data_IF_880565279434
#
_entry.id   IF_880565279434
#
_cell.length_a   1.000
_cell.length_b   1.000
_cell.length_c   1.000
_cell.angle_alpha   90.00
_cell.angle_beta   90.00
_cell.angle_gamma   90.00
#
_symmetry.space_group_name_H-M   'P 1'
#
loop_
_entity.id
_entity.type
_entity.pdbx_description
1 polymer ?
#
# COMPACT_ATOMS: atom_id res chain seq x y z
N UNK A 1 16.97 -44.31 20.53
CA UNK A 1 15.94 -43.92 19.22
C UNK A 1 14.91 -42.82 20.10
N UNK A 2 15.33 -41.54 19.23
CA UNK A 2 14.41 -40.32 19.95
C UNK A 2 13.55 -40.14 18.30
N UNK A 3 12.42 -40.47 19.14
CA UNK A 3 10.95 -40.31 18.36
C UNK A 3 10.43 -38.73 18.57
N UNK A 4 11.50 -38.15 17.45
CA UNK A 4 10.51 -36.32 17.51
C UNK A 4 9.72 -35.96 17.18
N UNK A 5 9.06 -35.91 18.20
CA UNK A 5 7.49 -35.20 18.36
C UNK A 5 7.15 -34.53 17.35
N UNK A 6 6.19 -34.93 16.38
CA UNK A 6 6.02 -34.12 15.04
C UNK A 6 4.93 -32.98 15.80
N UNK A 7 5.10 -31.67 16.06
CA UNK A 7 4.02 -30.93 16.60
C UNK A 7 2.66 -31.27 15.11
N UNK A 8 1.76 -31.55 15.77
CA UNK A 8 0.52 -31.72 14.68
C UNK A 8 0.52 -30.17 14.39
N UNK A 9 0.56 -30.02 12.98
CA UNK A 9 0.40 -28.61 11.83
C UNK A 9 -1.21 -28.33 12.21
N UNK A 10 -1.39 -27.20 12.95
CA UNK A 10 -3.53 -26.88 12.69
C UNK A 10 -3.57 -26.22 11.31
N UNK A 11 -5.41 -27.00 11.48
CA UNK A 11 -5.90 -26.88 10.48
C UNK A 11 -6.01 -25.76 9.37
N UNK A 12 -4.98 -24.99 9.37
CA UNK A 12 -4.51 -24.12 8.40
C UNK A 12 -3.11 -24.01 8.00
N UNK A 13 -2.30 -25.14 8.85
CA UNK A 13 -1.05 -25.44 7.56
C UNK A 13 -0.88 -25.72 6.57
N UNK A 14 -1.91 -26.68 6.00
CA UNK A 14 -1.47 -27.58 4.86
C UNK A 14 -2.26 -27.19 3.88
N UNK A 15 -2.84 -25.66 3.56
CA UNK A 15 -3.77 -25.09 2.23
C UNK A 15 -2.69 -24.20 1.44
N UNK A 16 -1.71 -23.71 2.34
CA UNK A 16 -1.28 -22.34 1.60
C UNK A 16 0.27 -22.02 1.32
N UNK A 17 1.25 -23.18 1.47
CA UNK A 17 2.27 -23.08 1.41
C UNK A 17 2.75 -24.57 0.62
N UNK A 18 3.68 -24.42 -0.65
CA UNK A 18 4.23 -25.17 -1.10
C UNK A 18 5.58 -25.42 -1.20
N UNK A 19 6.43 -26.03 -1.12
CA UNK A 19 7.54 -26.25 -1.31
C UNK A 19 8.13 -26.14 -2.84
N UNK A 20 9.28 -24.98 -3.15
CA UNK A 20 9.47 -25.09 -4.27
C UNK A 20 10.70 -26.02 -5.28
N UNK A 21 11.18 -26.04 -6.07
CA UNK A 21 12.02 -27.12 -6.76
C UNK A 21 13.64 -26.66 -6.15
N UNK A 22 14.07 -25.15 -4.98
CA UNK A 22 14.80 -25.05 -4.43
C UNK A 22 14.67 -25.51 -2.78
N UNK A 23 13.32 -26.01 -2.59
CA UNK A 23 13.29 -26.90 -1.46
C UNK A 23 12.77 -25.51 -0.11
N UNK A 24 12.25 -24.62 -0.68
CA UNK A 24 12.15 -23.50 -0.15
C UNK A 24 10.57 -23.10 0.11
N UNK A 25 10.21 -23.63 1.20
CA UNK A 25 8.57 -23.60 1.30
C UNK A 25 8.00 -21.89 1.15
N UNK A 26 7.28 -21.80 -0.05
CA UNK A 26 6.22 -20.30 -0.08
C UNK A 26 5.22 -20.65 0.34
N UNK A 27 4.15 -19.11 -0.02
CA UNK A 27 2.96 -19.37 -0.26
C UNK A 27 2.57 -19.84 -2.03
N UNK A 28 1.36 -20.63 -1.95
CA UNK A 28 1.27 -21.38 -3.22
C UNK A 28 1.59 -20.53 -4.09
N UNK A 29 0.69 -19.56 -4.36
CA UNK A 29 1.26 -18.20 -5.10
C UNK A 29 2.95 -17.25 -5.85
N UNK A 30 3.02 -17.86 -4.43
CA UNK A 30 4.99 -17.50 -4.64
C UNK A 30 6.23 -18.64 -4.91
N UNK A 31 5.04 -19.66 -5.16
CA UNK A 31 6.20 -21.31 -5.79
C UNK A 31 6.43 -21.29 -7.12
N UNK A 32 4.73 -20.20 -8.03
CA UNK A 32 4.91 -20.66 -9.30
C UNK A 32 5.79 -20.65 -9.94
N UNK A 33 6.24 -21.03 -11.52
CA UNK A 33 7.25 -21.28 -12.45
C UNK A 33 7.44 -19.45 -13.17
N UNK A 34 6.64 -18.29 -12.42
CA UNK A 34 7.32 -16.96 -12.43
C UNK A 34 8.62 -16.68 -11.67
N UNK A 35 9.41 -16.61 -12.17
CA UNK A 35 10.18 -16.09 -11.50
C UNK A 35 10.20 -14.41 -10.87
N UNK A 36 9.84 -13.88 -11.36
CA UNK A 36 9.81 -12.79 -11.47
C UNK A 36 8.46 -12.07 -10.13
N UNK A 37 7.62 -13.00 -10.24
CA UNK A 37 6.29 -13.13 -8.93
C UNK A 37 7.04 -14.34 -7.74
N UNK A 38 7.95 -14.64 -8.09
CA UNK A 38 8.75 -15.57 -6.87
C UNK A 38 9.56 -14.85 -6.06
N UNK A 39 10.35 -13.46 -6.79
CA UNK A 39 11.26 -12.52 -6.27
C UNK A 39 10.76 -12.22 -5.44
N UNK A 40 9.50 -11.31 -5.99
CA UNK A 40 8.29 -10.53 -5.15
C UNK A 40 8.03 -11.23 -4.04
N UNK A 41 8.05 -12.10 -4.10
CA UNK A 41 7.33 -13.00 -2.96
C UNK A 41 8.29 -12.99 -1.96
N UNK A 42 9.75 -13.67 -1.80
CA UNK A 42 10.77 -13.78 -1.16
C UNK A 42 12.07 -12.18 -1.08
N UNK A 43 11.46 -11.26 -1.92
CA UNK A 43 12.34 -10.18 -1.35
C UNK A 43 10.98 -8.74 -1.02
N UNK A 44 10.33 -8.88 -1.26
CA UNK A 44 9.52 -7.52 -1.29
C UNK A 44 7.96 -8.03 -0.38
N UNK A 45 7.36 -8.95 -0.49
CA UNK A 45 6.00 -9.46 0.07
C UNK A 45 5.89 -9.61 1.67
N UNK A 46 4.97 -8.98 2.71
CA UNK A 46 5.01 -8.90 3.64
C UNK A 46 6.78 -8.27 4.71
N UNK A 47 7.03 -7.71 3.31
CA UNK A 47 8.45 -7.01 4.85
C UNK A 47 8.20 -5.44 4.50
N UNK A 48 8.17 -4.95 6.31
CA UNK A 48 8.12 -3.40 6.16
C UNK A 48 9.26 -2.74 5.48
N UNK A 49 8.55 -1.56 4.94
CA UNK A 49 9.70 -0.69 4.45
C UNK A 49 8.74 0.78 4.79
N UNK A 50 10.08 1.79 4.99
CA UNK A 50 10.33 3.26 5.12
C UNK A 50 10.12 4.03 4.07
N UNK A 51 10.70 3.71 2.92
CA UNK A 51 11.04 3.98 1.99
C UNK A 51 9.92 4.60 1.77
N UNK A 52 9.98 5.96 1.29
CA UNK A 52 9.00 6.79 0.75
C UNK A 52 8.39 6.71 -0.56
N UNK A 53 9.69 6.44 -1.09
CA UNK A 53 9.28 6.40 -2.85
C UNK A 53 8.68 4.75 -3.24
N UNK A 54 9.22 4.10 -2.34
CA UNK A 54 9.11 2.74 -2.31
C UNK A 54 7.32 2.29 -2.46
N UNK A 55 6.78 3.15 -1.24
CA UNK A 55 5.53 3.20 -0.55
C UNK A 55 4.63 3.61 -1.59
N UNK A 56 5.05 4.83 -2.06
CA UNK A 56 4.51 5.66 -3.45
C UNK A 56 4.52 4.50 -4.64
N UNK A 57 5.49 3.88 -5.13
CA UNK A 57 5.37 2.96 -5.46
C UNK A 57 4.18 2.22 -5.80
N UNK A 58 4.12 1.04 -4.79
CA UNK A 58 3.31 0.57 -4.03
C UNK A 58 1.64 0.42 -3.93
N UNK A 59 1.64 1.86 -3.52
CA UNK A 59 0.16 2.61 -3.58
C UNK A 59 -0.25 2.82 -5.02
N UNK A 60 0.62 3.41 -5.98
CA UNK A 60 0.10 3.19 -7.65
C UNK A 60 0.02 1.94 -8.56
N UNK A 61 1.18 0.59 -7.33
CA UNK A 61 0.69 -0.10 -8.33
C UNK A 61 -0.08 -1.09 -7.95
N UNK A 62 -0.64 -0.85 -7.40
CA UNK A 62 -1.84 -1.28 -6.15
C UNK A 62 -3.22 -1.40 -6.87
N UNK A 63 -3.34 0.12 -6.81
CA UNK A 63 -4.43 1.13 -7.39
C UNK A 63 -4.45 0.85 -9.01
N UNK A 64 -3.26 0.64 -9.64
CA UNK A 64 -3.67 -0.01 -10.66
C UNK A 64 -3.54 -1.25 -11.22
N UNK A 65 -4.00 -2.25 -10.25
CA UNK A 65 -4.51 -3.43 -9.69
C UNK A 65 -5.65 -3.51 -10.35
N UNK A 66 -6.68 -2.96 -9.61
CA UNK A 66 -7.69 -2.98 -9.87
C UNK A 66 -8.44 -3.27 -11.05
N UNK A 67 -9.04 -4.67 -10.92
CA UNK A 67 -9.60 -5.59 -11.93
C UNK A 67 -8.45 -6.54 -12.91
N UNK A 68 -6.93 -6.45 -12.27
CA UNK A 68 -6.00 -7.21 -13.26
C UNK A 68 -5.28 -7.68 -12.09
N UNK A 69 -4.62 -9.04 -12.64
CA UNK A 69 -3.40 -10.09 -11.68
C UNK A 69 -2.45 -9.08 -11.10
N UNK A 70 -1.82 -9.38 -10.45
CA UNK A 70 -0.44 -8.55 -9.68
C UNK A 70 0.61 -9.15 -10.42
N UNK A 71 0.54 -10.41 -11.10
CA UNK A 71 1.62 -10.65 -12.18
C UNK A 71 1.60 -9.69 -13.18
N UNK A 72 0.58 -9.64 -14.00
CA UNK A 72 0.61 -8.63 -14.89
C UNK A 72 0.56 -7.28 -14.86
N UNK A 73 0.64 -6.68 -13.43
CA UNK A 73 1.36 -5.17 -12.64
C UNK A 73 2.79 -5.57 -12.61
N UNK A 74 3.27 -6.59 -12.01
CA UNK A 74 4.86 -6.80 -12.06
C UNK A 74 5.29 -7.13 -13.17
N UNK A 75 4.97 -7.43 -14.20
CA UNK A 75 5.58 -6.95 -15.63
C UNK A 75 5.52 -5.94 -15.98
N UNK A 76 4.76 -5.12 -15.87
CA UNK A 76 4.55 -3.65 -16.48
C UNK A 76 5.35 -2.83 -15.17
N UNK A 77 6.14 -3.11 -14.04
CA UNK A 77 6.82 -2.51 -12.97
C UNK A 77 7.56 -1.61 -13.73
N UNK A 78 8.51 -2.00 -14.27
CA UNK A 78 9.59 -1.20 -14.54
C UNK A 78 8.88 0.11 -15.84
N UNK A 79 8.03 -0.42 -16.92
CA UNK A 79 7.59 0.84 -17.60
C UNK A 79 6.61 2.09 -16.80
N UNK A 80 5.92 1.74 -15.92
CA UNK A 80 6.02 2.51 -14.79
C UNK A 80 6.74 2.92 -13.69
N UNK A 81 7.76 2.55 -13.40
CA UNK A 81 9.04 3.01 -12.71
C UNK A 81 9.51 4.25 -14.21
N UNK A 82 9.58 4.38 -15.32
CA UNK A 82 10.06 5.15 -16.41
C UNK A 82 8.73 5.97 -16.56
N UNK A 83 7.75 5.78 -16.68
CA UNK A 83 6.57 6.23 -16.74
C UNK A 83 6.42 7.47 -15.90
N UNK A 84 6.67 7.41 -14.40
CA UNK A 84 6.21 8.04 -13.58
C UNK A 84 7.31 8.68 -12.73
N UNK A 85 8.27 9.23 -13.81
CA UNK A 85 9.23 9.44 -12.59
C UNK A 85 9.97 8.70 -11.97
N UNK A 86 10.29 7.28 -11.95
CA UNK A 86 10.80 6.67 -10.79
C UNK A 86 10.62 6.50 -9.36
N UNK A 87 8.79 7.45 -9.13
CA UNK A 87 7.99 7.66 -8.55
C UNK A 87 8.55 8.71 -7.12
N UNK A 88 9.06 9.66 -8.03
CA UNK A 88 8.94 11.08 -7.29
C UNK A 88 8.04 11.37 -7.36
N UNK A 89 7.77 11.58 -6.19
CA UNK A 89 6.34 11.87 -5.21
C UNK A 89 6.15 13.50 -6.06
N UNK A 90 7.18 14.24 -5.95
CA UNK A 90 6.95 15.84 -6.64
C UNK A 90 6.99 16.00 -8.37
N UNK A 91 7.93 15.30 -8.71
CA UNK A 91 8.12 15.42 -10.44
C UNK A 91 6.45 14.68 -10.51
N UNK A 92 6.11 13.64 -10.26
CA UNK A 92 4.53 13.10 -10.63
C UNK A 92 3.22 14.16 -10.08
N UNK A 93 3.67 14.53 -8.73
CA UNK A 93 2.18 15.89 -8.05
C UNK A 93 2.53 16.87 -9.21
N UNK A 94 3.51 17.31 -10.41
CA UNK A 94 3.66 18.48 -10.82
C UNK A 94 3.19 17.76 -12.48
N UNK A 95 3.24 16.46 -12.99
CA UNK A 95 2.36 16.55 -13.92
C UNK A 95 0.82 17.04 -14.53
N UNK A 96 0.69 17.21 -15.83
CA UNK A 96 -0.27 18.15 -16.28
C UNK A 96 -1.00 17.11 -17.19
N UNK A 97 -1.94 17.62 -18.05
CA UNK A 97 -2.51 16.97 -19.29
C UNK A 97 -1.19 16.58 -20.59
N UNK A 98 -0.65 17.21 -20.29
CA UNK A 98 0.55 16.60 -21.99
C UNK A 98 1.22 14.94 -20.96
N UNK A 99 1.32 14.98 -19.92
CA UNK A 99 1.69 14.00 -19.15
C UNK A 99 0.88 12.92 -18.96
N UNK A 100 -0.29 13.10 -18.65
CA UNK A 100 -1.19 12.46 -18.28
C UNK A 100 -1.69 11.89 -20.45
N UNK A 101 -1.80 12.80 -21.10
CA UNK A 101 -1.78 12.28 -22.61
C UNK A 101 -0.64 11.11 -23.14
N UNK A 102 0.36 11.58 -22.21
CA UNK A 102 1.60 10.62 -22.70
C UNK A 102 1.66 9.38 -22.22
N UNK A 103 1.10 9.25 -20.89
CA UNK A 103 0.86 8.04 -20.39
C UNK A 103 -0.17 7.12 -20.46
N UNK A 104 -0.94 7.85 -21.20
CA UNK A 104 -2.36 7.27 -21.89
C UNK A 104 -1.84 6.47 -23.17
N UNK A 105 -0.79 7.08 -23.67
CA UNK A 105 -0.07 6.67 -25.16
C UNK A 105 0.74 5.70 -24.59
N UNK A 106 1.47 5.53 -23.70
CA UNK A 106 2.25 4.08 -23.43
C UNK A 106 1.90 3.00 -22.76
N UNK A 107 1.83 1.82 -23.60
CA UNK A 107 1.90 0.49 -23.42
C UNK A 107 2.46 -0.08 -22.42
N UNK A 108 3.98 0.24 -22.00
CA UNK A 108 4.42 -0.23 -20.46
C UNK A 108 3.51 -0.02 -19.61
N UNK A 109 2.56 0.99 -19.43
CA UNK A 109 1.51 0.78 -17.95
C UNK A 109 0.36 0.64 -18.71
N UNK A 110 -0.55 -0.10 -17.90
CA UNK A 110 -2.30 0.24 -17.60
C UNK A 110 -2.66 1.59 -18.13
N UNK A 111 -3.16 1.56 -19.74
CA UNK A 111 -3.66 2.69 -20.30
C UNK A 111 -5.62 2.97 -19.46
N UNK A 112 -5.54 3.65 -18.30
CA UNK A 112 -6.31 3.97 -17.78
C UNK A 112 -6.59 5.23 -16.80
N UNK A 113 -7.47 6.02 -17.70
CA UNK A 113 -7.27 7.67 -17.27
C UNK A 113 -7.70 7.82 -15.81
N UNK A 114 -8.28 7.07 -15.64
CA UNK A 114 -8.94 7.12 -13.75
C UNK A 114 -7.67 6.20 -12.71
N UNK A 115 -7.04 5.83 -13.20
CA UNK A 115 -5.93 5.06 -12.55
C UNK A 115 -4.33 6.15 -12.89
N UNK A 116 -4.22 6.75 -14.37
CA UNK A 116 -3.13 7.77 -14.21
C UNK A 116 -3.65 8.95 -13.36
N UNK A 117 -4.72 9.10 -13.42
CA UNK A 117 -5.68 10.76 -12.59
C UNK A 117 -5.08 10.22 -10.69
N UNK A 118 -5.63 9.21 -10.55
CA UNK A 118 -5.52 8.69 -9.13
C UNK A 118 -4.16 8.61 -8.67
N UNK A 119 -2.95 8.08 -9.50
CA UNK A 119 -1.75 8.43 -8.91
C UNK A 119 -0.85 10.07 -8.88
N UNK A 120 -1.84 10.55 -10.14
CA UNK A 120 -1.14 11.94 -9.76
C UNK A 120 -1.97 12.92 -8.50
N UNK A 121 -2.85 12.49 -8.40
CA UNK A 121 -3.64 12.91 -7.01
C UNK A 121 -3.19 12.54 -6.10
N UNK A 122 -2.52 10.79 -5.76
CA UNK A 122 -2.05 9.98 -4.67
C UNK A 122 -0.63 11.03 -3.89
N UNK A 123 -0.15 11.31 -5.58
CA UNK A 123 1.71 12.25 -5.22
C UNK A 123 1.17 13.48 -4.44
N UNK A 124 0.25 14.64 -4.70
CA UNK A 124 -0.14 15.52 -4.40
C UNK A 124 -0.32 15.43 -3.02
N UNK A 125 -1.59 14.37 -2.75
CA UNK A 125 -1.53 14.12 -1.51
C UNK A 125 -0.58 13.89 -0.64
N UNK A 126 0.65 13.15 -0.91
CA UNK A 126 1.96 12.70 0.29
C UNK A 126 2.61 14.20 0.11
N UNK A 127 3.05 15.08 -0.77
CA UNK A 127 3.78 15.98 -0.62
C UNK A 127 2.40 17.11 0.24
N UNK A 128 1.14 17.20 -0.19
CA UNK A 128 0.86 17.85 1.56
C UNK A 128 0.68 17.60 2.76
N UNK A 129 0.74 15.90 2.71
CA UNK A 129 1.18 15.48 4.37
C UNK A 129 2.90 15.47 4.59
N UNK A 130 3.93 15.82 3.90
CA UNK A 130 5.18 15.79 4.29
C UNK A 130 5.19 16.90 4.82
N UNK A 131 4.56 18.43 4.61
CA UNK A 131 4.63 19.77 5.10
C UNK A 131 3.95 19.45 6.44
N UNK A 132 2.95 18.98 7.30
CA UNK A 132 2.90 18.49 8.47
C UNK A 132 3.72 17.57 9.04
N UNK A 133 4.42 18.02 9.98
CA UNK A 133 5.51 17.56 11.03
C UNK A 133 4.69 16.20 11.80
N UNK A 134 5.57 15.51 12.14
CA UNK A 134 4.93 14.16 12.94
C UNK A 134 3.66 14.14 13.81
N UNK A 135 3.10 15.45 14.55
CA UNK A 135 2.38 15.23 15.68
C UNK A 135 0.99 16.27 15.28
N UNK A 136 0.33 16.57 14.20
CA UNK A 136 -0.56 17.63 14.05
C UNK A 136 -1.48 16.64 13.20
N UNK A 137 -2.39 15.59 14.22
CA UNK A 137 -3.77 15.17 14.49
C UNK A 137 -4.64 16.36 14.14
N UNK A 138 -5.38 16.58 13.27
CA UNK A 138 -6.83 17.30 13.06
C UNK A 138 -7.38 17.03 14.38
N UNK A 139 -7.38 17.96 15.57
CA UNK A 139 -8.50 17.88 16.62
C UNK A 139 -10.00 17.56 15.80
N UNK A 140 -10.43 16.57 16.64
CA UNK A 140 -11.52 16.30 16.31
C UNK A 140 -12.59 17.51 16.17
N UNK A 141 -13.06 18.04 15.17
CA UNK A 141 -14.14 18.89 15.10
C UNK A 141 -15.22 18.49 15.99
N UNK A 142 -15.74 18.94 17.16
CA UNK A 142 -16.84 18.27 17.84
C UNK A 142 -16.71 17.98 19.23
N UNK A 143 -15.91 19.22 20.22
CA UNK A 143 -16.00 18.79 21.48
C UNK A 143 -17.38 20.04 22.23
N UNK A 144 -18.15 19.25 22.15
CA UNK A 144 -19.70 19.79 22.54
C UNK A 144 -19.49 20.39 24.03
N UNK A 145 -19.13 21.52 24.09
CA UNK A 145 -18.55 21.87 25.88
C UNK A 145 -19.78 21.38 26.80
N UNK A 146 -19.71 20.50 27.54
CA UNK A 146 -20.33 20.05 28.06
C UNK A 146 -20.54 21.40 29.64
N UNK A 147 -21.67 22.69 29.50
CA UNK A 147 -21.83 23.25 30.50
C UNK A 147 -21.74 22.65 31.67
N UNK A 148 -21.34 22.83 32.83
CA UNK A 148 -21.64 22.31 33.99
C UNK A 148 -22.17 23.60 34.66
N UNK A 149 -23.40 23.46 34.53
CA UNK A 149 -24.08 24.07 35.21
C UNK A 149 -24.00 23.34 36.72
N UNK A 150 -23.27 24.35 37.57
CA UNK A 150 -23.50 24.00 39.41
C UNK A 150 -24.79 24.52 39.35
N UNK A 151 -25.19 23.50 39.88
CA UNK A 151 -26.82 23.63 40.82
C UNK A 151 -25.85 24.08 42.08
N UNK A 152 -26.08 25.57 42.55
CA UNK A 152 -26.39 25.90 44.04
C UNK A 152 -27.96 25.28 44.46
N UNK A 153 -27.90 24.61 45.05
CA UNK A 153 -28.78 23.88 46.48
C UNK A 153 -28.81 24.96 47.44
N UNK A 154 -29.71 25.82 47.97
CA UNK A 154 -29.89 26.77 48.81
C UNK A 154 -29.52 26.00 50.22
N UNK A 155 -28.70 26.17 50.71
CA UNK A 155 -29.59 26.00 52.26
C UNK A 155 -30.32 27.22 52.89
N UNK A 156 -31.54 26.45 53.23
CA UNK A 156 -31.96 27.85 54.05
C UNK A 156 -33.08 26.67 55.02
N UNK A 157 -32.52 26.60 56.19
CA UNK A 157 -33.68 26.35 57.11
C UNK A 157 -33.42 25.76 58.68
N UNK A 158 -32.76 26.84 59.68
CA UNK A 158 -32.96 26.51 60.61
C UNK A 158 -31.95 25.55 61.87
#
# INVERSE_FOLDING_TARGET
>A
MDAGAQTPAGPWADRTTTVGPDGIARCAWGAEDDPLYRAYHDAEWGRPSRDERHLFEMLVLEGAQAGLSWSTILRKREGYRRAFAGFDAAAVAAFGEADVARLLSDSAIVRNRRKVASAIASARVILGMGGRGPNQHPEPRGAVARSTRRRRLLRDRR
#
